data_IF_254754794924
#
_entry.id   IF_254754794924
#
_cell.length_a   1.000
_cell.length_b   1.000
_cell.length_c   1.000
_cell.angle_alpha   90.00
_cell.angle_beta   90.00
_cell.angle_gamma   90.00
#
_symmetry.space_group_name_H-M   'P 1'
#
loop_
_entity.id
_entity.type
_entity.pdbx_description
1 polymer ?
#
# COMPACT_ATOMS: atom_id res chain seq x y z
N UNK A 1 49.29 -19.07 -26.88
CA UNK A 1 49.54 -20.51 -27.50
C UNK A 1 48.10 -21.33 -28.22
N UNK A 2 46.89 -20.58 -27.32
CA UNK A 2 45.98 -21.84 -27.84
C UNK A 2 44.66 -21.07 -28.80
N UNK A 3 45.23 -19.81 -29.16
CA UNK A 3 44.50 -19.62 -30.33
C UNK A 3 45.23 -19.80 -31.74
N UNK A 4 46.41 -20.04 -31.63
CA UNK A 4 47.46 -20.20 -32.40
C UNK A 4 47.14 -21.82 -32.98
N UNK A 5 46.86 -22.83 -31.65
CA UNK A 5 46.68 -24.24 -32.42
C UNK A 5 44.63 -24.32 -32.86
N UNK A 6 44.35 -23.47 -32.43
CA UNK A 6 42.38 -23.46 -33.13
C UNK A 6 42.63 -23.20 -34.06
N UNK A 7 43.53 -21.97 -34.31
CA UNK A 7 43.43 -21.28 -36.00
C UNK A 7 44.47 -22.30 -36.94
N UNK A 8 45.42 -22.78 -36.68
CA UNK A 8 45.63 -24.03 -37.44
C UNK A 8 45.05 -25.38 -37.69
N UNK A 9 44.28 -25.60 -36.30
CA UNK A 9 42.80 -26.73 -36.29
C UNK A 9 42.15 -26.27 -37.31
N UNK A 10 41.73 -25.32 -37.62
CA UNK A 10 40.56 -24.75 -38.73
C UNK A 10 40.68 -24.35 -39.89
N UNK A 11 41.93 -24.19 -40.19
CA UNK A 11 42.95 -24.21 -41.31
C UNK A 11 42.85 -25.94 -42.43
N UNK A 12 43.17 -26.95 -41.03
CA UNK A 12 42.98 -28.24 -41.31
C UNK A 12 41.82 -28.64 -41.75
N UNK A 13 40.93 -28.50 -40.69
CA UNK A 13 39.40 -28.79 -40.71
C UNK A 13 38.67 -27.89 -40.45
N UNK A 14 37.96 -26.78 -41.13
CA UNK A 14 37.58 -25.84 -40.84
C UNK A 14 35.84 -25.51 -40.26
N UNK A 15 35.41 -26.98 -40.43
CA UNK A 15 34.30 -27.50 -39.79
C UNK A 15 34.17 -28.19 -39.06
N UNK A 16 35.51 -28.36 -38.54
CA UNK A 16 35.40 -28.55 -36.80
C UNK A 16 34.65 -28.09 -35.89
N UNK A 17 33.88 -28.81 -35.35
CA UNK A 17 32.61 -28.44 -34.40
C UNK A 17 33.48 -28.12 -33.16
N UNK A 18 34.15 -28.78 -32.73
CA UNK A 18 34.89 -28.88 -31.54
C UNK A 18 36.10 -27.59 -31.28
N UNK A 19 36.75 -27.07 -32.54
CA UNK A 19 37.97 -26.10 -32.58
C UNK A 19 36.51 -25.06 -32.83
N UNK A 20 35.78 -25.11 -33.45
CA UNK A 20 34.66 -23.96 -33.38
C UNK A 20 34.29 -23.24 -31.90
N UNK A 21 33.60 -24.32 -31.48
CA UNK A 21 33.14 -24.09 -29.66
C UNK A 21 34.40 -23.62 -28.70
N UNK A 22 35.67 -24.02 -29.25
CA UNK A 22 36.92 -23.88 -28.40
C UNK A 22 37.62 -22.44 -28.88
N UNK A 23 37.54 -22.16 -29.74
CA UNK A 23 37.32 -20.31 -30.12
C UNK A 23 36.40 -19.36 -29.64
N UNK A 24 35.16 -19.72 -29.48
CA UNK A 24 34.11 -18.96 -29.25
C UNK A 24 34.15 -19.23 -27.26
N UNK A 25 35.01 -20.05 -27.09
CA UNK A 25 35.16 -19.72 -25.24
C UNK A 25 36.57 -18.72 -24.97
N UNK A 26 37.16 -19.29 -25.84
CA UNK A 26 38.79 -18.08 -26.28
C UNK A 26 38.03 -16.69 -25.91
N UNK A 27 37.54 -16.49 -26.97
CA UNK A 27 36.84 -15.08 -27.25
C UNK A 27 36.25 -14.37 -25.84
N UNK A 28 35.34 -15.44 -25.14
CA UNK A 28 35.00 -14.92 -23.87
C UNK A 28 35.72 -14.61 -22.60
N UNK A 29 37.11 -15.42 -22.65
CA UNK A 29 38.07 -15.25 -21.34
C UNK A 29 38.21 -13.73 -21.06
N UNK A 30 38.43 -12.83 -21.77
CA UNK A 30 38.67 -11.21 -21.17
C UNK A 30 37.44 -10.95 -20.47
N UNK A 31 36.14 -11.20 -21.10
CA UNK A 31 35.26 -10.67 -20.69
C UNK A 31 34.98 -11.06 -19.31
N UNK A 32 35.07 -12.51 -18.87
CA UNK A 32 34.85 -13.23 -17.74
C UNK A 32 35.96 -12.93 -16.80
N UNK A 33 37.32 -12.68 -17.18
CA UNK A 33 38.30 -11.74 -16.12
C UNK A 33 37.99 -10.41 -15.76
N UNK A 34 37.28 -9.77 -16.84
CA UNK A 34 36.78 -8.32 -16.35
C UNK A 34 35.71 -8.47 -14.99
N UNK A 35 34.39 -9.57 -15.63
CA UNK A 35 33.60 -9.98 -14.90
C UNK A 35 33.57 -9.92 -13.54
N UNK A 36 34.93 -11.24 -13.42
CA UNK A 36 35.21 -11.81 -12.18
C UNK A 36 35.64 -10.56 -11.39
N UNK A 37 36.75 -9.62 -11.85
CA UNK A 37 37.56 -8.37 -11.25
C UNK A 37 36.50 -7.37 -10.84
N UNK A 38 35.28 -7.53 -11.77
CA UNK A 38 34.09 -6.36 -11.24
C UNK A 38 33.29 -6.64 -10.17
N UNK A 39 33.02 -8.34 -9.72
CA UNK A 39 32.78 -8.95 -9.01
C UNK A 39 33.37 -9.01 -7.59
N UNK A 40 34.33 -9.05 -7.52
CA UNK A 40 35.27 -8.96 -6.30
C UNK A 40 35.28 -7.48 -6.03
N UNK A 41 35.38 -6.78 -6.93
CA UNK A 41 35.09 -5.31 -6.17
C UNK A 41 33.92 -4.55 -5.64
N UNK A 42 33.04 -5.19 -6.29
CA UNK A 42 31.31 -4.76 -5.80
C UNK A 42 31.52 -5.65 -4.33
N UNK A 43 32.10 -6.83 -4.35
CA UNK A 43 31.72 -7.45 -2.80
C UNK A 43 32.85 -6.78 -1.64
N UNK A 44 34.12 -5.79 -2.59
CA UNK A 44 34.85 -5.94 -1.34
C UNK A 44 34.15 -3.95 -0.95
N UNK A 45 33.25 -3.20 -1.56
CA UNK A 45 32.37 -1.88 -1.96
C UNK A 45 31.16 -2.85 -1.03
N UNK A 46 30.42 -3.72 -0.22
CA UNK A 46 28.92 -4.00 0.18
C UNK A 46 28.02 -3.73 -0.63
N UNK A 47 28.51 -3.66 -1.80
CA UNK A 47 26.73 -3.34 -2.60
C UNK A 47 26.89 -4.80 -3.27
N UNK A 48 25.71 -5.80 -2.93
CA UNK A 48 24.89 -7.05 -3.35
C UNK A 48 24.45 -6.90 -4.41
N UNK A 49 24.05 -5.71 -4.74
CA UNK A 49 22.86 -5.04 -5.91
C UNK A 49 23.50 -5.58 -7.03
N UNK A 50 24.92 -4.69 -6.86
CA UNK A 50 25.86 -4.53 -8.00
C UNK A 50 26.46 -5.91 -8.04
N UNK A 51 27.43 -6.64 -7.17
CA UNK A 51 27.35 -8.26 -6.94
C UNK A 51 26.48 -8.84 -7.82
N UNK A 52 25.67 -9.16 -7.22
CA UNK A 52 24.33 -9.64 -8.15
C UNK A 52 23.96 -9.97 -9.39
N UNK A 53 23.83 -8.58 -10.32
CA UNK A 53 23.96 -8.16 -11.83
C UNK A 53 25.26 -8.36 -12.08
N UNK A 54 26.61 -8.23 -11.69
CA UNK A 54 27.45 -8.91 -12.12
C UNK A 54 27.97 -10.19 -12.08
N UNK A 55 27.39 -11.12 -11.52
CA UNK A 55 27.24 -12.59 -11.18
C UNK A 55 26.33 -13.23 -12.42
N UNK A 56 25.08 -12.33 -12.33
CA UNK A 56 23.89 -12.77 -13.79
C UNK A 56 24.89 -12.73 -15.13
N UNK A 57 25.23 -11.59 -15.48
CA UNK A 57 25.99 -11.55 -16.47
C UNK A 57 27.27 -12.34 -16.57
N UNK A 58 27.83 -12.64 -15.80
CA UNK A 58 28.79 -13.86 -15.99
C UNK A 58 28.18 -15.00 -16.08
N UNK A 59 27.05 -15.69 -15.57
CA UNK A 59 26.55 -16.70 -15.44
C UNK A 59 25.54 -17.23 -17.32
N UNK A 60 25.17 -16.23 -17.85
CA UNK A 60 24.88 -15.90 -18.99
C UNK A 60 25.76 -16.50 -20.01
N UNK A 61 27.48 -15.95 -19.79
CA UNK A 61 28.36 -16.87 -20.68
C UNK A 61 28.77 -18.23 -20.09
N UNK A 62 28.88 -18.01 -18.83
CA UNK A 62 28.80 -19.27 -18.13
C UNK A 62 27.95 -20.23 -16.70
N UNK A 63 27.28 -20.54 -17.60
CA UNK A 63 25.70 -21.13 -16.71
C UNK A 63 25.90 -22.39 -15.89
N UNK A 64 26.98 -22.87 -16.16
CA UNK A 64 27.56 -24.13 -14.91
C UNK A 64 27.91 -24.34 -13.91
N UNK A 65 28.42 -22.27 -13.71
CA UNK A 65 29.29 -22.50 -12.49
C UNK A 65 28.35 -22.34 -11.08
N UNK A 66 28.64 -23.30 -10.42
CA UNK A 66 27.67 -24.19 -9.63
C UNK A 66 27.84 -22.89 -8.30
N UNK A 67 28.66 -22.12 -7.78
CA UNK A 67 29.15 -21.32 -6.79
C UNK A 67 28.68 -19.98 -7.24
N UNK A 68 28.49 -19.93 -8.27
CA UNK A 68 28.30 -18.34 -8.73
C UNK A 68 26.56 -18.39 -8.68
N UNK A 69 26.03 -19.33 -8.92
CA UNK A 69 24.82 -19.76 -8.98
C UNK A 69 24.37 -19.75 -7.16
N UNK A 70 24.82 -20.44 -6.37
CA UNK A 70 24.57 -20.16 -4.74
C UNK A 70 24.57 -18.82 -4.17
N UNK A 71 25.89 -18.45 -4.85
CA UNK A 71 26.25 -17.11 -4.11
C UNK A 71 25.48 -16.05 -4.85
N UNK A 72 24.36 -15.84 -6.14
CA UNK A 72 23.33 -14.87 -6.56
C UNK A 72 22.49 -15.81 -5.72
N UNK A 73 21.88 -16.59 -5.42
CA UNK A 73 20.72 -16.97 -4.73
C UNK A 73 20.44 -16.36 -3.34
N UNK A 74 21.67 -16.33 -2.50
CA UNK A 74 21.77 -16.09 -1.04
C UNK A 74 21.90 -14.69 -1.30
N UNK A 75 22.35 -13.84 -2.52
CA UNK A 75 21.78 -12.28 -2.70
C UNK A 75 20.96 -11.66 -3.12
N UNK A 76 20.13 -13.05 -4.19
CA UNK A 76 18.80 -12.33 -3.68
C UNK A 76 17.82 -12.95 -2.83
N UNK A 77 18.19 -13.38 -1.73
CA UNK A 77 17.24 -13.77 -0.93
C UNK A 77 17.78 -12.94 0.40
N UNK A 78 19.03 -12.18 0.47
CA UNK A 78 19.62 -10.91 1.63
C UNK A 78 18.90 -10.00 0.52
N UNK A 79 18.84 -9.63 -0.48
CA UNK A 79 17.99 -8.24 -1.36
C UNK A 79 16.51 -8.65 -1.08
N UNK A 80 15.75 -9.43 -1.29
CA UNK A 80 14.94 -9.50 -0.88
C UNK A 80 14.53 -9.49 0.56
N UNK A 81 15.35 -9.62 1.50
CA UNK A 81 14.70 -9.72 3.25
C UNK A 81 15.04 -8.01 3.47
N UNK A 82 15.90 -7.73 3.01
CA UNK A 82 16.26 -5.80 3.20
C UNK A 82 15.00 -5.37 2.54
N UNK A 83 14.28 -5.52 1.59
CA UNK A 83 13.82 -4.91 0.89
C UNK A 83 12.37 -4.69 1.52
N UNK A 84 12.47 -6.31 1.79
CA UNK A 84 10.67 -6.61 2.77
C UNK A 84 10.79 -5.97 4.57
N UNK A 85 12.18 -5.64 4.94
CA UNK A 85 12.09 -5.09 6.29
C UNK A 85 11.68 -3.95 6.03
N UNK A 86 12.62 -3.33 4.96
CA UNK A 86 12.36 -1.39 4.64
C UNK A 86 11.09 -1.04 4.19
N UNK A 87 10.43 -2.18 3.78
CA UNK A 87 8.81 -1.72 3.85
C UNK A 87 8.26 -2.06 4.88
N UNK A 88 7.95 -3.06 5.53
CA UNK A 88 7.59 -3.40 6.73
C UNK A 88 7.82 -1.62 7.90
N UNK A 89 8.96 -1.45 8.07
CA UNK A 89 9.47 -0.06 8.59
C UNK A 89 8.55 1.06 7.54
N UNK A 90 8.62 1.47 6.79
CA UNK A 90 7.96 2.01 5.82
C UNK A 90 6.40 2.15 6.18
N UNK A 91 6.16 1.37 6.01
CA UNK A 91 4.25 1.04 7.15
C UNK A 91 4.27 1.64 8.26
N UNK A 92 4.37 1.06 9.04
CA UNK A 92 4.64 1.02 10.33
C UNK A 92 4.82 2.92 10.53
N UNK A 93 5.85 3.44 10.13
CA UNK A 93 6.47 4.94 9.91
C UNK A 93 4.83 5.90 9.67
N UNK A 94 4.60 5.40 8.38
CA UNK A 94 3.22 5.71 7.46
C UNK A 94 2.09 5.87 8.70
N UNK A 95 1.59 4.52 9.78
CA UNK A 95 1.17 4.61 9.90
C UNK A 95 0.78 5.98 11.40
N UNK A 96 2.26 5.68 11.86
CA UNK A 96 2.42 6.72 13.28
C UNK A 96 2.04 7.90 12.38
N UNK A 97 2.51 8.39 11.03
CA UNK A 97 2.08 9.97 10.56
C UNK A 97 0.94 9.81 9.94
N UNK A 98 -0.04 8.80 10.57
CA UNK A 98 -1.28 8.65 10.20
C UNK A 98 -2.00 9.18 8.53
N UNK A 99 -0.56 8.08 7.98
CA UNK A 99 -0.99 8.17 6.04
C UNK A 99 -1.12 6.91 5.89
N UNK A 100 -2.95 7.11 5.99
CA UNK A 100 -2.80 5.80 5.42
C UNK A 100 -2.67 4.83 4.09
N UNK A 101 -2.83 5.56 2.98
CA UNK A 101 -2.68 5.46 1.97
C UNK A 101 -0.68 4.66 1.46
N UNK A 102 -0.10 5.54 2.00
CA UNK A 102 1.41 5.57 1.94
C UNK A 102 1.66 3.75 2.55
N UNK A 103 1.09 3.72 4.13
CA UNK A 103 1.05 2.66 4.61
C UNK A 103 0.57 1.22 3.74
N UNK A 104 -0.04 1.67 2.84
CA UNK A 104 -0.82 0.78 2.08
C UNK A 104 -0.47 0.23 1.12
N UNK A 105 0.42 1.27 0.15
CA UNK A 105 1.52 1.22 -0.39
C UNK A 105 2.52 -0.07 0.11
N UNK A 106 3.34 0.26 1.16
CA UNK A 106 3.97 -0.19 1.56
C UNK A 106 3.90 -1.62 2.09
N UNK A 107 2.96 -1.56 2.63
CA UNK A 107 2.53 -3.19 2.88
C UNK A 107 2.24 -4.34 1.31
N UNK A 108 1.40 -3.58 0.61
CA UNK A 108 1.41 -3.84 -0.62
C UNK A 108 2.42 -4.32 -1.44
N UNK A 109 3.93 -3.91 -0.82
CA UNK A 109 5.02 -4.25 -1.58
C UNK A 109 6.00 -5.44 -0.38
N UNK A 110 5.52 -4.92 0.84
CA UNK A 110 6.45 -6.31 1.61
C UNK A 110 5.60 -7.51 1.21
N UNK A 111 4.06 -7.45 1.11
CA UNK A 111 3.25 -8.75 0.39
C UNK A 111 3.62 -9.11 -1.20
N UNK A 112 4.01 -8.48 -1.67
CA UNK A 112 5.08 -9.02 -3.14
C UNK A 112 5.82 -9.86 -2.53
N UNK A 113 6.85 -9.45 -1.92
CA UNK A 113 8.41 -9.94 -1.62
C UNK A 113 7.76 -10.97 -0.94
N UNK A 114 6.98 -11.20 0.62
CA UNK A 114 7.19 -12.03 1.35
C UNK A 114 5.45 -12.22 1.51
N UNK A 115 4.50 -13.27 1.09
CA UNK A 115 2.88 -12.90 0.96
C UNK A 115 2.45 -13.49 2.62
N UNK A 116 3.02 -14.22 3.15
CA UNK A 116 2.52 -15.03 4.07
C UNK A 116 3.46 -14.71 5.26
N UNK A 117 4.40 -13.75 5.36
CA UNK A 117 4.75 -13.56 6.71
C UNK A 117 4.01 -12.99 7.84
N UNK A 118 3.78 -13.41 8.93
CA UNK A 118 3.21 -12.59 10.06
C UNK A 118 2.88 -11.09 10.37
N UNK A 119 4.44 -10.35 9.91
CA UNK A 119 4.13 -9.22 9.87
C UNK A 119 3.71 -8.42 9.20
N UNK A 120 2.91 -9.12 7.77
CA UNK A 120 2.01 -8.47 7.15
C UNK A 120 0.66 -8.26 8.02
N UNK A 121 0.10 -9.32 8.37
CA UNK A 121 -0.89 -9.43 9.68
C UNK A 121 -1.12 -8.63 10.30
N UNK A 122 0.23 -8.27 10.84
CA UNK A 122 -0.09 -7.22 12.14
C UNK A 122 -0.01 -5.84 11.27
N UNK A 123 0.44 -5.28 10.54
CA UNK A 123 0.78 -4.15 9.55
C UNK A 123 -0.79 -3.97 9.22
N UNK A 124 -1.00 -5.31 8.45
CA UNK A 124 -2.36 -4.81 7.78
C UNK A 124 -3.91 -4.52 8.64
N UNK A 125 -3.37 -4.90 10.23
CA UNK A 125 -4.42 -5.24 11.13
C UNK A 125 -4.02 -3.40 11.96
N UNK A 126 -3.11 -2.78 11.93
CA UNK A 126 -2.79 -1.32 12.36
C UNK A 126 -3.13 -0.69 11.58
N UNK A 127 -2.89 -0.87 9.95
CA UNK A 127 -4.02 0.10 9.54
C UNK A 127 -5.23 -0.04 9.08
N UNK A 128 -5.96 -0.95 9.30
CA UNK A 128 -7.14 -0.86 9.34
C UNK A 128 -8.21 -0.65 10.56
N UNK A 129 -7.28 -0.12 11.90
CA UNK A 129 -7.72 0.63 12.64
C UNK A 129 -7.06 2.22 12.79
N UNK A 130 -6.06 2.27 11.82
CA UNK A 130 -5.98 3.82 11.71
C UNK A 130 -6.94 4.10 10.42
N UNK A 131 -7.35 3.59 9.48
CA UNK A 131 -8.86 3.84 8.76
C UNK A 131 -9.34 3.94 9.07
N UNK A 132 -10.16 2.68 10.12
CA UNK A 132 -11.32 3.18 10.76
C UNK A 132 -11.31 4.31 11.66
N UNK A 133 -10.31 5.13 12.34
CA UNK A 133 -10.13 6.28 13.37
C UNK A 133 -10.38 7.25 12.30
N UNK A 134 -9.79 7.38 11.22
CA UNK A 134 -9.77 8.59 10.22
C UNK A 134 -11.06 8.58 9.01
N UNK A 135 -12.01 7.51 9.37
CA UNK A 135 -13.39 7.50 8.40
C UNK A 135 -14.32 8.06 10.01
N UNK A 136 -13.69 7.57 11.19
CA UNK A 136 -14.85 7.89 12.46
C UNK A 136 -14.79 10.01 12.56
N UNK A 137 -13.51 10.19 12.21
CA UNK A 137 -13.28 11.50 12.61
C UNK A 137 -13.72 12.09 11.33
N UNK A 138 -13.63 12.22 10.07
CA UNK A 138 -13.86 12.47 8.63
C UNK A 138 -15.45 12.89 9.31
N UNK A 139 -16.19 11.54 9.28
CA UNK A 139 -17.82 11.82 9.60
C UNK A 139 -18.22 12.82 10.45
N UNK A 140 -17.44 12.55 11.82
CA UNK A 140 -17.48 13.47 12.83
C UNK A 140 -17.82 14.73 12.72
N UNK A 141 -16.57 15.34 11.62
CA UNK A 141 -16.12 16.68 11.32
C UNK A 141 -17.42 17.18 10.39
N UNK A 142 -18.13 15.87 9.07
CA UNK A 142 -19.28 16.68 8.33
C UNK A 142 -20.25 16.54 9.16
N UNK A 143 -20.60 15.76 10.49
CA UNK A 143 -21.58 16.06 10.94
C UNK A 143 -21.51 17.28 11.56
N UNK A 144 -20.41 17.73 12.30
CA UNK A 144 -20.77 19.13 13.01
C UNK A 144 -20.51 19.87 11.82
N UNK A 145 -19.72 20.12 11.02
CA UNK A 145 -20.47 21.37 9.57
C UNK A 145 -21.56 21.20 8.97
N UNK A 146 -21.88 20.38 8.98
CA UNK A 146 -23.45 19.71 8.54
C UNK A 146 -24.92 20.66 9.60
N UNK A 147 -24.44 20.16 10.76
CA UNK A 147 -25.34 20.49 11.49
C UNK A 147 -24.92 22.66 12.01
N UNK A 148 -23.28 23.02 11.75
CA UNK A 148 -23.62 24.26 11.71
C UNK A 148 -24.39 25.14 10.82
N UNK A 149 -24.80 24.29 9.96
CA UNK A 149 -25.24 24.85 8.65
C UNK A 149 -26.78 24.22 8.24
N UNK A 150 -27.46 24.00 9.69
CA UNK A 150 -28.65 23.62 10.00
C UNK A 150 -29.17 22.89 9.27
N UNK A 151 -28.26 22.27 8.58
CA UNK A 151 -28.23 20.67 7.47
C UNK A 151 -28.63 18.96 8.39
N UNK A 152 -30.02 19.35 9.53
CA UNK A 152 -29.53 18.17 9.96
C UNK A 152 -30.35 16.61 9.36
N UNK A 153 -30.28 16.49 8.33
CA UNK A 153 -30.70 15.62 7.57
C UNK A 153 -29.34 14.64 7.19
N UNK A 154 -27.88 16.00 6.63
CA UNK A 154 -26.91 15.34 6.58
C UNK A 154 -26.33 15.07 7.66
N UNK A 155 -26.28 16.04 8.75
CA UNK A 155 -26.10 15.63 9.99
C UNK A 155 -26.81 13.89 10.62
N UNK A 156 -27.76 13.92 10.78
CA UNK A 156 -28.05 12.38 10.42
C UNK A 156 -27.61 11.32 10.06
N UNK A 157 -27.05 11.54 9.05
CA UNK A 157 -26.47 10.68 7.99
C UNK A 157 -24.91 10.17 8.68
N UNK A 158 -24.28 11.39 8.47
CA UNK A 158 -23.04 11.27 9.40
C UNK A 158 -22.38 10.64 10.61
N UNK A 159 -23.38 11.13 11.48
CA UNK A 159 -23.63 11.03 12.91
C UNK A 159 -23.56 8.93 12.45
N UNK A 160 -24.56 8.66 11.78
CA UNK A 160 -24.98 7.55 11.66
C UNK A 160 -23.81 6.64 10.94
N UNK A 161 -23.43 7.51 10.24
CA UNK A 161 -21.42 6.70 9.79
C UNK A 161 -21.25 6.76 10.89
N UNK A 162 -19.99 7.61 11.39
CA UNK A 162 -19.67 7.61 12.55
C UNK A 162 -20.00 6.70 13.17
N UNK A 163 -21.08 6.41 13.85
CA UNK A 163 -21.49 5.23 14.71
C UNK A 163 -21.05 3.63 14.40
N UNK A 164 -21.36 3.41 12.86
CA UNK A 164 -20.61 2.35 12.80
C UNK A 164 -19.43 1.90 12.90
N UNK A 165 -18.54 3.17 12.88
CA UNK A 165 -17.15 2.89 13.33
C UNK A 165 -17.22 2.63 15.07
N UNK A 166 -17.84 3.45 15.77
CA UNK A 166 -17.74 3.33 17.04
C UNK A 166 -19.36 3.13 17.72
N UNK A 167 -20.09 2.22 17.31
CA UNK A 167 -21.25 2.03 18.06
C UNK A 167 -21.76 2.59 19.60
N UNK A 168 -20.81 1.99 19.98
CA UNK A 168 -20.92 2.48 21.78
C UNK A 168 -20.54 3.92 22.22
N UNK A 169 -20.09 5.20 21.81
CA UNK A 169 -20.15 6.43 21.46
C UNK A 169 -21.29 7.64 22.12
N UNK A 170 -21.85 7.48 23.37
CA UNK A 170 -23.11 7.90 24.10
C UNK A 170 -23.34 8.99 23.32
N UNK A 171 -22.43 10.17 23.32
CA UNK A 171 -22.42 11.47 22.59
C UNK A 171 -22.89 11.37 21.17
N UNK A 172 -22.30 11.12 20.48
CA UNK A 172 -22.72 10.64 19.30
C UNK A 172 -24.30 10.07 18.97
N UNK A 173 -24.32 8.90 20.04
CA UNK A 173 -25.90 8.54 20.02
C UNK A 173 -26.93 9.04 20.60
N UNK A 174 -26.62 10.51 21.25
CA UNK A 174 -27.47 11.15 21.81
C UNK A 174 -27.73 12.69 20.53
N UNK A 175 -26.58 12.85 19.94
CA UNK A 175 -26.83 13.80 19.27
C UNK A 175 -27.74 13.12 17.63
N UNK A 176 -27.48 11.81 17.62
CA UNK A 176 -27.79 11.43 16.48
C UNK A 176 -29.89 11.57 17.10
N UNK A 177 -30.15 11.21 17.62
CA UNK A 177 -31.24 11.08 18.29
C UNK A 177 -31.92 12.57 18.14
N UNK A 178 -31.11 13.25 18.49
CA UNK A 178 -31.57 14.77 18.58
C UNK A 178 -31.87 15.18 17.00
N UNK A 179 -31.11 14.59 15.69
CA UNK A 179 -30.67 15.22 15.02
C UNK A 179 -31.77 14.24 13.93
N UNK A 180 -32.48 13.41 14.31
CA UNK A 180 -33.71 12.50 14.47
C UNK A 180 -34.99 13.33 14.26
N UNK A 181 -34.90 13.87 15.51
CA UNK A 181 -36.40 14.91 16.25
C UNK A 181 -35.96 15.99 15.40
N UNK A 182 -35.24 16.80 14.79
CA UNK A 182 -35.18 17.54 14.41
C UNK A 182 -35.78 17.58 12.91
N UNK A 183 -35.31 16.42 11.96
CA UNK A 183 -35.91 15.93 10.92
C UNK A 183 -37.33 15.45 10.80
N UNK A 184 -37.53 14.86 11.82
CA UNK A 184 -38.64 14.36 11.70
C UNK A 184 -40.00 15.51 12.08
N UNK A 185 -39.75 16.56 13.09
CA UNK A 185 -40.03 17.95 12.99
C UNK A 185 -40.72 18.51 11.37
N UNK A 186 -39.25 19.08 11.07
CA UNK A 186 -39.39 19.89 10.22
C UNK A 186 -39.94 18.53 8.74
N UNK A 187 -39.75 17.68 8.60
CA UNK A 187 -40.63 16.61 7.68
C UNK A 187 -42.09 16.93 7.89
N UNK A 188 -42.59 17.11 9.37
CA UNK A 188 -44.39 17.31 9.68
C UNK A 188 -44.67 18.78 9.31
N UNK A 189 -43.70 19.78 9.65
CA UNK A 189 -44.05 20.62 9.09
C UNK A 189 -44.08 21.10 7.50
N UNK A 190 -43.18 20.54 6.78
CA UNK A 190 -43.45 20.61 5.26
C UNK A 190 -44.46 20.12 5.05
N UNK A 191 -44.78 18.68 5.64
CA UNK A 191 -45.78 18.01 4.88
C UNK A 191 -47.58 18.46 5.11
N UNK A 192 -47.68 20.25 6.01
CA UNK A 192 -48.86 20.92 6.17
C UNK A 192 -49.05 21.46 4.89
N UNK A 193 -49.64 20.76 3.62
CA UNK A 193 -50.41 22.21 3.40
C UNK A 193 -51.09 23.41 3.26
N UNK A 194 -50.96 24.34 3.03
CA UNK A 194 -51.85 25.59 3.34
C UNK A 194 -53.08 25.81 3.39
N UNK A 195 -53.57 24.88 2.90
CA UNK A 195 -55.29 24.72 3.32
C UNK A 195 -55.38 23.29 4.84
N UNK A 196 -54.54 23.10 4.94
CA UNK A 196 -54.25 22.85 6.53
C UNK A 196 -54.16 23.79 7.43
N UNK A 197 -53.10 24.86 6.57
CA UNK A 197 -52.86 25.77 7.77
C UNK A 197 -54.26 26.45 8.56
N UNK A 198 -55.16 27.14 7.88
CA UNK A 198 -56.49 27.01 8.33
C UNK A 198 -57.07 26.74 9.79
N UNK A 199 -56.62 25.32 10.06
CA UNK A 199 -57.48 24.73 11.39
C UNK A 199 -56.16 25.30 12.59
N UNK A 200 -57.16 25.67 13.84
CA UNK A 200 -56.12 26.45 14.48
C UNK A 200 -55.78 25.44 15.27
N UNK A 201 -56.40 23.75 15.37
CA UNK A 201 -55.18 23.05 16.14
C UNK A 201 -54.29 22.63 15.21
N UNK A 202 -53.51 23.15 14.01
CA UNK A 202 -52.63 22.34 13.75
C UNK A 202 -51.76 24.18 13.56
N UNK A 203 -52.62 25.26 13.73
CA UNK A 203 -51.11 26.58 14.11
C UNK A 203 -50.84 26.55 15.80
N UNK A 204 -51.53 25.55 16.67
CA UNK A 204 -51.22 25.49 17.87
C UNK A 204 -49.81 24.60 17.74
N UNK A 205 -49.85 23.59 17.08
CA UNK A 205 -48.84 22.54 16.58
C UNK A 205 -47.69 22.95 16.20
N UNK A 206 -47.98 23.61 15.02
CA UNK A 206 -46.67 24.82 14.82
C UNK A 206 -46.06 25.31 15.86
N UNK A 207 -46.59 26.29 16.45
CA UNK A 207 -46.39 27.30 17.43
C UNK A 207 -45.93 26.66 18.80
N UNK A 208 -46.02 25.31 18.97
CA UNK A 208 -45.35 24.50 20.22
C UNK A 208 -44.22 23.90 19.22
N UNK A 209 -43.95 23.42 18.00
CA UNK A 209 -43.03 23.05 17.37
C UNK A 209 -41.95 23.78 17.68
N UNK A 210 -42.69 25.37 17.12
CA UNK A 210 -40.66 26.38 16.76
C UNK A 210 -40.91 26.86 17.85
N UNK A 211 -41.95 26.48 19.49
CA UNK A 211 -41.27 27.09 20.34
C UNK A 211 -39.80 26.13 21.16
N UNK A 212 -40.02 24.54 20.61
CA UNK A 212 -39.12 23.84 21.30
C UNK A 212 -38.10 23.91 20.18
N UNK A 213 -37.85 23.96 19.48
CA UNK A 213 -36.52 24.46 18.50
C UNK A 213 -35.94 25.71 19.17
N UNK A 214 -36.78 26.75 19.49
CA UNK A 214 -35.72 27.62 20.51
C UNK A 214 -35.26 27.42 21.75
N UNK A 215 -35.62 26.81 22.29
CA UNK A 215 -35.36 26.28 23.90
C UNK A 215 -33.94 25.55 24.36
N UNK A 216 -33.46 24.82 23.09
CA UNK A 216 -32.25 23.65 22.96
C UNK A 216 -31.23 24.42 22.05
#
# INVERSE_FOLDING_TARGET
>A
PARLAIDDALIHKADSTAAIALEQKIEKIPQIVELNEAIRVARNENNPSKELSLIEDLLKIEPDREEMKQRANILRTQLAESRYNQAISQAYKAIEQRQAENARQALTQAQQIYPNRPENKEVSAALATLESQLRFEQHVAAADKAQNADNWEVTKQELSAALKERPANKDLIDRLNQAKRIVEIDQNIQGFSFEKAQNPKIFSLRRAAFTTLRIN
#
